data_IF_961630954497
#
_entry.id   IF_961630954497
#
_cell.length_a   1.000
_cell.length_b   1.000
_cell.length_c   1.000
_cell.angle_alpha   90.00
_cell.angle_beta   90.00
_cell.angle_gamma   90.00
#
_symmetry.space_group_name_H-M   'P 1'
#
loop_
_entity.id
_entity.type
_entity.pdbx_description
1 polymer ?
#
# COMPACT_ATOMS: atom_id res chain seq x y z
N UNK A 1 -21.73 -9.28 58.33
CA UNK A 1 -20.30 -9.66 57.77
C UNK A 1 -21.00 -10.27 56.48
N UNK A 2 -21.59 -11.36 56.48
CA UNK A 2 -21.76 -12.49 54.81
C UNK A 2 -22.64 -11.56 53.71
N UNK A 3 -23.34 -10.44 54.66
CA UNK A 3 -24.08 -9.87 53.54
C UNK A 3 -22.97 -8.65 52.05
N UNK A 4 -22.31 -8.54 52.73
CA UNK A 4 -21.48 -7.46 52.39
C UNK A 4 -20.02 -7.96 51.42
N UNK A 5 -19.99 -9.30 51.76
CA UNK A 5 -19.14 -10.17 51.06
C UNK A 5 -19.74 -10.55 49.55
N UNK A 6 -21.29 -10.86 50.01
CA UNK A 6 -21.94 -11.15 48.85
C UNK A 6 -22.45 -10.17 47.80
N UNK A 7 -22.38 -9.05 48.12
CA UNK A 7 -22.42 -7.72 47.15
C UNK A 7 -20.78 -7.22 46.43
N UNK A 8 -19.87 -7.71 47.11
CA UNK A 8 -18.68 -7.50 46.68
C UNK A 8 -18.20 -8.35 45.66
N UNK A 9 -18.70 -9.65 45.54
CA UNK A 9 -18.84 -10.68 44.55
C UNK A 9 -19.64 -10.63 43.56
N UNK A 10 -20.68 -9.69 43.74
CA UNK A 10 -21.65 -9.24 42.55
C UNK A 10 -21.55 -7.88 41.67
N UNK A 11 -20.25 -7.50 42.62
CA UNK A 11 -19.78 -6.04 41.26
C UNK A 11 -18.66 -6.34 40.53
N UNK A 12 -18.07 -7.64 41.12
CA UNK A 12 -16.67 -7.91 40.44
C UNK A 12 -16.91 -8.92 38.86
N UNK A 13 -18.19 -9.43 39.11
CA UNK A 13 -18.44 -9.94 37.40
C UNK A 13 -18.77 -9.39 36.87
N UNK A 14 -19.44 -7.96 36.63
CA UNK A 14 -19.62 -6.98 35.72
C UNK A 14 -18.47 -6.54 35.24
N UNK A 15 -17.73 -6.26 35.91
CA UNK A 15 -16.41 -5.76 36.07
C UNK A 15 -15.52 -6.60 34.87
N UNK A 16 -15.42 -7.47 35.16
CA UNK A 16 -14.51 -8.92 34.70
C UNK A 16 -15.02 -9.09 32.97
N UNK A 17 -16.41 -8.93 32.92
CA UNK A 17 -17.28 -8.87 32.06
C UNK A 17 -16.56 -7.83 30.99
N UNK A 18 -17.03 -6.47 31.64
CA UNK A 18 -16.57 -5.45 30.71
C UNK A 18 -15.09 -5.45 30.36
N UNK A 19 -13.98 -6.10 30.86
CA UNK A 19 -12.70 -5.62 31.05
C UNK A 19 -12.81 -6.87 29.91
N UNK A 20 -13.37 -7.97 29.85
CA UNK A 20 -13.04 -9.11 28.69
C UNK A 20 -13.71 -8.79 27.40
N UNK A 21 -14.90 -8.08 27.18
CA UNK A 21 -15.30 -7.25 25.94
C UNK A 21 -14.91 -6.48 25.71
N UNK A 22 -14.21 -5.56 26.66
CA UNK A 22 -13.58 -4.52 25.73
C UNK A 22 -11.99 -5.20 25.55
N UNK A 23 -11.52 -6.17 25.99
CA UNK A 23 -10.12 -6.97 25.28
C UNK A 23 -10.68 -7.59 24.08
N UNK A 24 -11.72 -8.14 23.71
CA UNK A 24 -12.10 -8.66 22.86
C UNK A 24 -12.58 -7.78 21.69
N UNK A 25 -13.19 -6.57 21.80
CA UNK A 25 -13.38 -5.56 21.19
C UNK A 25 -12.30 -5.04 20.26
N UNK A 26 -11.47 -4.85 21.39
CA UNK A 26 -9.94 -3.97 21.38
C UNK A 26 -9.25 -5.40 20.24
N UNK A 27 -9.10 -6.14 20.60
CA UNK A 27 -8.96 -7.35 19.08
C UNK A 27 -9.38 -7.94 18.06
N UNK A 28 -10.61 -7.15 17.70
CA UNK A 28 -11.44 -7.62 16.90
C UNK A 28 -11.21 -6.49 16.36
N UNK A 29 -11.24 -5.26 16.55
CA UNK A 29 -11.08 -4.19 15.69
C UNK A 29 -9.39 -3.71 15.59
N UNK A 30 -8.72 -4.39 16.55
CA UNK A 30 -7.05 -4.18 15.51
C UNK A 30 -7.01 -5.19 14.61
N UNK A 31 -7.28 -6.31 14.73
CA UNK A 31 -7.49 -7.52 13.50
C UNK A 31 -7.97 -6.92 12.31
N UNK A 32 -9.34 -7.11 12.40
CA UNK A 32 -10.05 -6.54 10.87
C UNK A 32 -9.55 -5.06 10.57
N UNK A 33 -8.87 -4.03 11.13
CA UNK A 33 -8.22 -2.53 10.46
C UNK A 33 -7.14 -2.95 9.97
N UNK A 34 -6.24 -4.25 10.57
CA UNK A 34 -4.75 -3.98 9.72
C UNK A 34 -5.18 -4.68 8.48
N UNK A 35 -5.97 -5.46 8.46
CA UNK A 35 -5.75 -6.29 7.01
C UNK A 35 -7.08 -5.20 5.99
N UNK A 36 -8.07 -4.09 6.53
CA UNK A 36 -8.63 -3.69 5.43
C UNK A 36 -7.94 -2.82 4.87
N UNK A 37 -6.64 -2.28 5.97
CA UNK A 37 -5.82 -1.26 5.22
C UNK A 37 -4.79 -1.43 4.36
N UNK A 38 -4.59 -2.72 4.81
CA UNK A 38 -3.10 -3.45 3.37
C UNK A 38 -4.51 -3.92 2.29
N UNK A 39 -5.39 -4.47 2.27
CA UNK A 39 -6.34 -4.83 1.52
C UNK A 39 -7.00 -3.62 -0.02
N UNK A 40 -6.93 -2.55 0.73
CA UNK A 40 -7.54 -1.57 0.39
C UNK A 40 -6.30 -1.08 -0.60
N UNK A 41 -4.91 -1.09 0.20
CA UNK A 41 -3.77 -0.60 -0.57
C UNK A 41 -3.78 -1.68 -1.66
N UNK A 42 -3.52 -2.67 -1.55
CA UNK A 42 -3.03 -3.77 -2.21
C UNK A 42 -4.14 -4.06 -3.79
N UNK A 43 -5.29 -3.23 -3.34
CA UNK A 43 -6.62 -3.65 -4.51
C UNK A 43 -6.33 -2.24 -5.07
N UNK A 44 -5.61 -1.21 -5.04
CA UNK A 44 -5.09 0.06 -5.72
C UNK A 44 -3.95 -0.17 -6.38
N UNK A 45 -2.70 -0.97 -5.71
CA UNK A 45 -1.53 -0.75 -6.51
C UNK A 45 -1.74 -1.98 -7.51
N UNK A 46 -2.70 -3.10 -7.22
CA UNK A 46 -2.88 -3.90 -8.38
C UNK A 46 -3.99 -3.53 -9.45
N UNK A 47 -4.86 -2.59 -9.18
CA UNK A 47 -5.93 -2.34 -10.30
C UNK A 47 -4.92 -1.19 -11.20
N UNK A 48 -4.26 -0.35 -10.77
CA UNK A 48 -3.29 0.50 -11.07
C UNK A 48 -2.72 -0.19 -12.28
N UNK A 49 -1.65 -1.45 -11.65
CA UNK A 49 -0.69 -1.84 -12.41
C UNK A 49 -1.09 -2.74 -13.76
N UNK A 50 -2.18 -3.26 -13.49
CA UNK A 50 -2.90 -4.07 -14.00
C UNK A 50 -3.67 -3.03 -15.74
N UNK A 51 -3.84 -2.04 -15.06
CA UNK A 51 -4.66 -1.15 -16.29
C UNK A 51 -3.84 -0.60 -17.20
N UNK A 52 -1.94 -0.44 -16.86
CA UNK A 52 -1.28 -0.32 -17.51
C UNK A 52 -1.12 -0.99 -18.86
N UNK A 53 -1.51 -2.90 -18.47
CA UNK A 53 -2.35 -3.81 -19.46
C UNK A 53 -2.60 -3.00 -21.03
N UNK A 54 -3.33 -1.93 -20.61
CA UNK A 54 -4.34 -1.32 -21.68
C UNK A 54 -3.42 -0.44 -22.84
N UNK A 55 -2.64 -0.24 -21.98
CA UNK A 55 -1.76 1.08 -22.46
C UNK A 55 -0.12 0.83 -23.24
N UNK A 56 0.43 -0.42 -22.63
CA UNK A 56 1.49 -1.38 -23.26
C UNK A 56 0.90 -2.21 -24.38
N UNK A 57 2.11 -2.19 -25.21
CA UNK A 57 1.95 -3.48 -26.18
C UNK A 57 3.34 -3.97 -26.35
N UNK A 58 2.87 -5.40 -26.94
CA UNK A 58 4.21 -5.99 -27.36
C UNK A 58 5.70 -5.46 -27.84
N UNK A 59 5.29 -4.42 -29.44
CA UNK A 59 6.11 -3.72 -30.26
C UNK A 59 6.94 -2.57 -28.98
N UNK A 60 5.95 -1.95 -28.40
CA UNK A 60 6.71 -0.86 -27.39
C UNK A 60 8.30 -1.88 -26.47
N UNK A 61 7.52 -3.18 -25.69
CA UNK A 61 8.55 -3.57 -24.74
C UNK A 61 9.49 -3.94 -25.92
N UNK A 62 8.88 -4.67 -27.03
CA UNK A 62 10.53 -4.93 -28.02
C UNK A 62 11.20 -4.27 -28.76
N UNK A 63 10.79 -2.82 -29.11
CA UNK A 63 11.37 -1.70 -29.02
C UNK A 63 12.60 -1.15 -27.78
N UNK A 64 12.21 -1.52 -26.60
CA UNK A 64 12.71 -0.94 -25.58
C UNK A 64 13.77 -1.87 -25.76
N UNK A 65 13.60 -3.22 -25.57
CA UNK A 65 14.75 -4.19 -25.59
C UNK A 65 15.74 -3.96 -26.73
N UNK A 66 15.60 -3.62 -27.43
CA UNK A 66 16.67 -3.43 -28.74
C UNK A 66 16.99 -2.03 -28.61
N UNK A 67 16.43 -1.23 -27.22
CA UNK A 67 17.59 0.30 -27.00
C UNK A 67 16.92 0.99 -28.15
N UNK A 68 16.15 0.94 -29.03
CA UNK A 68 15.69 1.61 -30.54
C UNK A 68 14.81 3.18 -30.19
N UNK A 69 15.29 4.28 -30.38
CA UNK A 69 14.75 5.72 -29.96
C UNK A 69 13.47 5.81 -29.89
N UNK A 70 12.76 6.15 -29.06
CA UNK A 70 11.29 6.38 -29.04
C UNK A 70 10.82 7.97 -29.65
N UNK A 71 9.66 8.18 -30.29
CA UNK A 71 9.46 10.02 -30.82
C UNK A 71 8.89 10.03 -29.62
N UNK A 72 9.62 11.36 -28.90
CA UNK A 72 9.11 12.50 -27.94
C UNK A 72 7.99 12.30 -27.61
N UNK A 73 6.88 12.98 -28.67
CA UNK A 73 5.32 13.01 -29.12
C UNK A 73 4.94 12.21 -28.61
N UNK A 74 4.93 10.44 -28.85
CA UNK A 74 4.49 9.49 -29.09
C UNK A 74 4.84 8.74 -27.42
N UNK A 75 5.72 8.72 -26.73
CA UNK A 75 6.43 8.61 -25.70
C UNK A 75 5.45 9.51 -24.36
N UNK A 76 5.48 10.63 -25.02
CA UNK A 76 4.86 11.41 -23.80
C UNK A 76 3.36 11.28 -23.92
N UNK A 77 3.04 11.34 -25.00
CA UNK A 77 1.56 11.27 -25.14
C UNK A 77 0.57 9.35 -24.17
N UNK A 78 1.66 8.43 -24.67
CA UNK A 78 1.36 7.23 -23.55
C UNK A 78 1.86 7.65 -21.69
N UNK A 79 2.65 8.43 -21.81
CA UNK A 79 2.77 8.87 -20.70
C UNK A 79 1.74 9.78 -19.76
N UNK A 80 0.82 10.78 -20.28
CA UNK A 80 -0.10 10.98 -19.76
C UNK A 80 -1.29 10.02 -19.66
N UNK A 81 -1.53 9.08 -20.42
CA UNK A 81 -2.05 8.03 -19.69
C UNK A 81 -1.65 7.49 -18.92
N UNK A 82 -0.74 6.77 -18.21
CA UNK A 82 0.00 6.50 -17.02
C UNK A 82 -0.05 7.43 -16.33
N UNK A 83 0.25 8.88 -16.21
CA UNK A 83 -0.47 9.84 -15.16
C UNK A 83 -2.03 9.39 -14.91
N UNK A 84 -2.32 9.49 -15.98
CA UNK A 84 -4.34 9.57 -15.62
C UNK A 84 -4.21 7.91 -14.69
N UNK A 85 -4.17 6.76 -15.39
CA UNK A 85 -4.05 5.99 -14.40
C UNK A 85 -3.62 6.04 -13.08
N UNK A 86 -2.19 6.71 -12.77
CA UNK A 86 -2.04 6.84 -11.53
C UNK A 86 -2.85 8.26 -10.56
N UNK A 87 -3.65 8.72 -11.34
CA UNK A 87 -4.52 9.50 -10.60
C UNK A 87 -5.78 8.76 -10.21
N UNK A 88 -6.30 8.04 -11.13
CA UNK A 88 -7.54 7.29 -11.43
C UNK A 88 -7.90 5.93 -10.23
N UNK A 89 -6.49 5.58 -9.54
CA UNK A 89 -6.50 4.55 -8.82
C UNK A 89 -6.11 5.43 -7.65
N UNK A 90 -5.63 6.84 -7.31
CA UNK A 90 -5.28 6.87 -6.40
C UNK A 90 -3.27 6.60 -5.93
N UNK A 91 -3.21 6.15 -6.76
CA UNK A 91 -1.50 5.50 -6.47
C UNK A 91 -0.59 6.98 -6.78
N UNK A 92 0.39 6.66 -6.45
CA UNK A 92 1.81 7.78 -6.71
C UNK A 92 2.11 8.20 -7.63
N UNK A 93 2.76 6.84 -8.34
CA UNK A 93 3.37 6.03 -9.69
C UNK A 93 2.91 4.77 -10.31
N UNK A 94 2.75 4.72 -11.33
CA UNK A 94 2.85 3.91 -12.46
C UNK A 94 4.35 3.36 -13.57
N UNK A 95 4.48 2.70 -13.53
CA UNK A 95 5.59 2.18 -14.80
C UNK A 95 5.63 0.79 -15.11
N UNK A 96 6.84 0.50 -16.68
CA UNK A 96 7.08 -0.03 -17.22
C UNK A 96 8.45 -0.48 -17.10
N UNK A 97 8.71 -1.86 -16.65
CA UNK A 97 10.46 -1.83 -16.46
C UNK A 97 10.42 -3.29 -17.35
N UNK A 98 11.90 -3.29 -18.46
CA UNK A 98 12.40 -4.65 -18.98
C UNK A 98 13.57 -4.74 -17.78
N UNK A 99 14.22 -5.79 -17.90
CA UNK A 99 15.37 -6.11 -17.38
C UNK A 99 16.42 -5.94 -18.13
N UNK A 100 17.40 -5.24 -17.26
CA UNK A 100 18.77 -4.93 -17.93
C UNK A 100 20.12 -5.77 -17.10
N UNK A 101 20.69 -6.41 -17.47
CA UNK A 101 21.65 -7.47 -16.71
C UNK A 101 20.92 -7.38 -15.10
N UNK A 102 21.53 -6.86 -14.11
CA UNK A 102 21.08 -6.91 -12.83
C UNK A 102 20.64 -6.11 -12.51
N UNK A 103 19.75 -5.17 -13.57
CA UNK A 103 19.00 -3.79 -12.91
C UNK A 103 17.70 -3.73 -14.10
N UNK A 104 17.52 -2.62 -13.62
CA UNK A 104 16.02 -2.46 -14.76
C UNK A 104 16.01 -1.04 -15.67
N UNK A 105 15.57 -1.29 -16.88
CA UNK A 105 15.13 0.28 -17.45
C UNK A 105 13.61 0.76 -17.57
N UNK A 106 13.29 1.64 -17.05
CA UNK A 106 12.27 2.38 -17.58
C UNK A 106 11.85 2.63 -18.84
N UNK A 107 10.28 2.07 -19.25
CA UNK A 107 10.33 1.82 -20.98
C UNK A 107 8.94 2.89 -20.86
N UNK A 108 8.43 3.32 -19.74
CA UNK A 108 7.19 4.33 -19.50
C UNK A 108 7.45 4.10 -17.86
N UNK A 109 7.11 5.58 -17.25
CA UNK A 109 6.93 5.73 -16.14
C UNK A 109 6.28 7.20 -16.01
N UNK A 110 5.08 7.33 -15.37
CA UNK A 110 4.47 8.50 -14.64
C UNK A 110 5.11 9.32 -14.00
N UNK A 111 4.58 11.02 -13.78
CA UNK A 111 5.33 11.62 -12.61
C UNK A 111 4.39 12.45 -12.36
N UNK A 112 4.77 12.87 -11.10
CA UNK A 112 3.79 13.97 -10.45
C UNK A 112 4.45 15.80 -10.19
N UNK A 113 3.81 16.45 -9.99
CA UNK A 113 4.40 17.74 -10.42
C UNK A 113 5.75 18.02 -9.72
N UNK A 114 6.03 17.36 -8.19
CA UNK A 114 7.08 17.56 -7.59
C UNK A 114 8.15 16.78 -8.57
N UNK A 115 8.12 16.06 -9.18
CA UNK A 115 9.55 15.53 -10.15
C UNK A 115 9.56 16.23 -11.11
N UNK A 116 8.74 17.02 -11.82
CA UNK A 116 9.22 18.11 -12.64
C UNK A 116 10.13 19.17 -11.91
N UNK A 117 9.51 20.09 -10.27
CA UNK A 117 10.14 20.96 -9.88
C UNK A 117 11.32 20.45 -9.04
N UNK A 118 11.77 19.13 -9.05
CA UNK A 118 13.14 18.52 -8.46
C UNK A 118 13.52 18.19 -9.90
N UNK A 119 13.84 18.28 -11.35
CA UNK A 119 14.47 17.75 -11.72
C UNK A 119 14.57 16.20 -12.06
N UNK A 120 13.75 15.24 -11.65
CA UNK A 120 13.98 14.20 -11.25
C UNK A 120 12.53 13.11 -12.68
N UNK A 121 12.30 13.83 -13.22
CA UNK A 121 11.49 12.82 -14.05
C UNK A 121 11.92 12.00 -14.84
N UNK A 122 11.28 10.92 -14.92
CA UNK A 122 11.89 9.47 -15.44
C UNK A 122 12.01 9.75 -16.90
N UNK A 123 13.49 9.26 -17.51
CA UNK A 123 13.11 9.10 -19.31
C UNK A 123 13.31 7.86 -19.54
N UNK A 124 12.89 7.73 -20.90
CA UNK A 124 12.85 6.81 -21.38
C UNK A 124 14.35 5.70 -21.67
N UNK A 125 13.87 4.74 -21.43
CA UNK A 125 15.46 3.53 -20.72
C UNK A 125 16.15 4.31 -19.98
N UNK A 126 15.86 4.95 -18.53
CA UNK A 126 16.24 5.53 -17.70
C UNK A 126 16.99 4.13 -16.91
N UNK A 127 18.10 4.25 -16.67
CA UNK A 127 19.04 3.09 -16.04
C UNK A 127 18.09 2.93 -14.36
N UNK A 128 17.98 2.01 -14.05
CA UNK A 128 16.96 2.19 -12.45
C UNK A 128 18.02 1.05 -11.87
N UNK A 129 19.13 1.64 -11.09
CA UNK A 129 20.41 1.41 -10.09
C UNK A 129 20.22 0.93 -8.97
N UNK A 130 18.29 1.42 -8.35
CA UNK A 130 17.66 1.32 -7.03
C UNK A 130 16.71 0.03 -7.11
N UNK A 131 16.92 -0.58 -8.38
CA UNK A 131 16.04 -2.22 -8.38
C UNK A 131 16.77 -3.25 -7.40
N UNK A 132 15.68 -3.57 -6.44
CA UNK A 132 15.38 -4.62 -5.46
C UNK A 132 15.52 -6.10 -6.02
N UNK A 133 16.18 -6.93 -5.00
CA UNK A 133 16.48 -8.21 -5.43
C UNK A 133 14.42 -8.85 -5.74
N UNK A 134 13.79 -8.23 -4.71
CA UNK A 134 12.53 -8.71 -5.21
C UNK A 134 11.68 -8.55 -6.81
N UNK A 135 12.49 -7.24 -7.32
CA UNK A 135 12.42 -6.55 -8.33
C UNK A 135 12.45 -7.72 -9.44
N UNK A 136 14.19 -7.76 -9.31
CA UNK A 136 14.67 -8.46 -10.13
C UNK A 136 14.45 -9.89 -10.14
N UNK A 137 13.50 -10.66 -9.04
CA UNK A 137 12.80 -12.20 -8.74
C UNK A 137 11.88 -11.70 -9.87
N UNK A 138 11.01 -10.68 -9.78
CA UNK A 138 9.97 -10.99 -10.52
C UNK A 138 9.90 -10.95 -11.64
N UNK A 139 10.52 -10.56 -12.37
CA UNK A 139 11.08 -10.63 -14.13
C UNK A 139 11.12 -12.56 -14.41
N UNK A 140 11.67 -13.07 -13.29
CA UNK A 140 11.69 -14.22 -14.17
C UNK A 140 10.76 -14.98 -12.96
N UNK A 141 9.44 -14.63 -12.49
CA UNK A 141 8.95 -15.53 -11.42
C UNK A 141 7.55 -16.05 -12.02
N UNK A 142 7.49 -17.05 -11.87
CA UNK A 142 5.67 -17.98 -11.98
C UNK A 142 4.59 -17.16 -11.09
N UNK A 143 4.65 -16.38 -9.94
CA UNK A 143 4.11 -15.50 -9.50
C UNK A 143 3.08 -14.44 -10.32
N UNK A 144 1.54 -14.30 -10.07
CA UNK A 144 0.99 -13.31 -11.38
C UNK A 144 1.37 -11.87 -10.31
N UNK A 145 1.48 -11.70 -9.02
CA UNK A 145 2.15 -10.57 -8.26
C UNK A 145 2.94 -10.60 -7.24
N UNK A 146 3.88 -9.63 -7.24
CA UNK A 146 5.05 -9.62 -6.16
C UNK A 146 5.09 -8.38 -5.60
N UNK A 147 4.72 -8.26 -4.08
CA UNK A 147 4.86 -6.89 -3.48
C UNK A 147 6.60 -7.16 -2.95
N UNK A 148 6.38 -5.33 -2.58
CA UNK A 148 8.00 -5.03 -2.09
C UNK A 148 7.69 -3.96 -1.82
N UNK A 149 8.85 -3.85 -0.91
CA UNK A 149 8.73 -1.96 -0.17
C UNK A 149 10.14 -1.59 -0.44
N UNK A 150 10.15 -0.67 -1.58
CA UNK A 150 11.24 -0.18 -2.27
C UNK A 150 11.61 1.57 -1.52
N UNK A 151 12.71 1.84 -2.04
CA UNK A 151 13.43 3.35 -1.66
C UNK A 151 14.07 3.74 -2.88
N UNK A 152 14.32 4.92 -3.06
CA UNK A 152 14.60 5.09 -3.87
C UNK A 152 15.02 6.62 -3.80
N UNK A 153 15.24 7.34 -5.07
CA UNK A 153 15.29 9.34 -5.28
C UNK A 153 14.04 9.76 -5.28
N UNK A 154 13.12 9.16 -5.50
CA UNK A 154 11.52 9.47 -5.79
C UNK A 154 10.85 9.28 -4.15
N UNK A 155 11.54 8.45 -3.47
CA UNK A 155 10.87 8.18 -2.20
C UNK A 155 10.79 7.26 -1.33
N UNK A 156 9.56 6.83 -0.68
CA UNK A 156 9.83 4.88 0.02
C UNK A 156 8.46 5.04 -0.48
N UNK A 157 8.07 3.54 -1.13
CA UNK A 157 6.99 3.12 -1.19
C UNK A 157 6.56 1.48 -1.12
N UNK A 158 5.29 1.72 -1.27
CA UNK A 158 5.08 0.10 -1.54
C UNK A 158 4.49 -0.34 -2.54
N UNK A 159 5.30 -1.16 -3.32
CA UNK A 159 5.28 -1.21 -4.62
C UNK A 159 4.31 -2.84 -5.02
N UNK A 160 3.96 -2.74 -6.28
CA UNK A 160 3.38 -3.95 -6.49
C UNK A 160 4.08 -4.24 -7.47
N UNK A 161 5.08 -5.56 -8.40
CA UNK A 161 5.03 -5.81 -9.46
C UNK A 161 4.62 -7.33 -10.07
N UNK A 162 3.35 -6.47 -11.61
CA UNK A 162 3.05 -7.67 -12.02
C UNK A 162 3.98 -8.34 -13.32
N UNK A 163 4.79 -9.66 -13.09
CA UNK A 163 5.16 -10.23 -14.01
C UNK A 163 4.59 -10.68 -15.20
N UNK A 164 5.34 -9.69 -16.69
CA UNK A 164 5.07 -9.97 -17.81
C UNK A 164 5.64 -10.45 -18.82
N UNK A 165 5.05 -11.63 -19.83
CA UNK A 165 6.26 -12.08 -21.35
C UNK A 165 5.58 -11.59 -22.82
N UNK A 166 5.82 -10.92 -23.74
CA UNK A 166 5.49 -11.02 -24.80
C UNK A 166 5.71 -12.01 -25.20
N UNK A 167 4.81 -11.65 -26.53
CA UNK A 167 4.49 -13.03 -27.48
C UNK A 167 6.30 -13.50 -27.79
N UNK A 168 7.06 -12.84 -27.88
CA UNK A 168 8.34 -13.22 -28.43
C UNK A 168 9.21 -13.74 -27.09
N UNK A 169 8.25 -13.78 -25.91
CA UNK A 169 9.02 -14.16 -24.35
C UNK A 169 9.88 -13.12 -23.79
N UNK A 170 10.30 -12.09 -24.33
CA UNK A 170 10.73 -10.91 -23.25
C UNK A 170 10.08 -10.67 -22.07
N UNK A 171 10.77 -10.74 -20.73
CA UNK A 171 10.27 -10.34 -19.93
C UNK A 171 10.02 -8.81 -19.25
N UNK A 172 8.56 -8.35 -18.97
CA UNK A 172 8.64 -6.96 -18.57
C UNK A 172 7.72 -7.30 -17.28
N UNK A 173 7.82 -5.89 -16.15
CA UNK A 173 7.29 -5.16 -15.33
C UNK A 173 6.06 -4.23 -15.47
N UNK A 174 5.06 -4.65 -15.10
CA UNK A 174 3.81 -3.89 -15.08
C UNK A 174 3.90 -3.28 -13.30
N UNK A 175 3.92 -2.27 -12.61
CA UNK A 175 4.25 -1.47 -11.66
C UNK A 175 2.86 -0.72 -11.16
N UNK A 176 3.05 -0.30 -9.90
CA UNK A 176 2.63 0.89 -9.15
C UNK A 176 3.28 0.68 -7.80
N UNK A 177 3.44 2.03 -7.19
CA UNK A 177 3.87 2.36 -6.25
C UNK A 177 2.96 3.44 -5.22
N UNK A 178 2.49 3.30 -3.99
CA UNK A 178 1.69 4.23 -2.90
C UNK A 178 2.72 4.62 -1.99
N UNK A 179 2.74 5.83 -1.97
CA UNK A 179 3.60 6.48 -0.51
C UNK A 179 3.84 5.87 0.81
N UNK A 180 5.17 5.67 1.34
CA UNK A 180 4.71 5.03 2.33
C UNK A 180 4.40 5.63 3.69
N UNK A 181 4.58 7.38 3.32
CA UNK A 181 4.00 7.97 4.53
C UNK A 181 2.46 7.97 4.35
N UNK A 182 1.85 7.95 2.81
CA UNK A 182 0.12 7.46 3.23
C UNK A 182 0.09 6.12 4.00
N UNK A 183 0.85 5.24 3.48
CA UNK A 183 0.29 3.78 4.72
C UNK A 183 0.50 3.99 6.25
N UNK A 184 1.78 4.57 6.68
CA UNK A 184 1.92 5.17 8.00
C UNK A 184 0.84 6.16 8.30
N UNK A 185 0.30 7.28 7.62
CA UNK A 185 -1.07 8.20 7.92
C UNK A 185 -2.47 7.45 8.19
N UNK A 186 -2.56 6.57 7.44
CA UNK A 186 -3.82 5.41 7.55
C UNK A 186 -3.89 4.87 8.64
N UNK A 187 -2.11 4.74 9.19
CA UNK A 187 -2.26 3.32 10.85
C UNK A 187 -2.57 4.83 11.64
N UNK A 188 -2.05 6.03 11.13
CA UNK A 188 -2.22 6.96 12.52
C UNK A 188 -3.43 7.05 12.52
N UNK A 189 -3.97 7.86 11.72
CA UNK A 189 -5.68 7.90 11.70
C UNK A 189 -6.54 6.57 12.65
N UNK A 190 -6.03 5.60 11.77
CA UNK A 190 -6.91 4.67 12.76
C UNK A 190 -6.38 4.48 14.28
N UNK A 191 -4.99 4.80 15.00
CA UNK A 191 -4.76 4.72 16.03
C UNK A 191 -5.45 6.16 17.08
N UNK A 192 -5.65 6.86 16.16
CA UNK A 192 -6.96 7.88 17.06
C UNK A 192 -8.49 7.51 16.80
N UNK A 193 -8.69 6.84 15.67
CA UNK A 193 -10.19 6.42 16.05
C UNK A 193 -10.20 5.15 17.03
N UNK A 194 -9.36 4.98 17.33
CA UNK A 194 -9.13 3.41 18.53
C UNK A 194 -8.92 3.88 19.75
N UNK A 195 -8.40 4.97 20.15
CA UNK A 195 -8.11 5.96 21.00
C UNK A 195 -9.29 6.08 21.47
N UNK A 196 -10.17 7.00 20.40
CA UNK A 196 -11.47 7.64 20.83
C UNK A 196 -12.29 6.76 20.97
N UNK A 197 -12.76 5.22 20.68
CA UNK A 197 -13.07 4.48 20.70
C UNK A 197 -13.28 3.76 21.68
N UNK A 198 -11.70 3.67 22.54
CA UNK A 198 -11.61 3.50 23.93
C UNK A 198 -11.91 4.70 25.41
N UNK A 199 -12.12 5.37 24.74
CA UNK A 199 -12.43 6.96 25.71
C UNK A 199 -13.87 6.96 25.50
N UNK A 200 -14.46 6.32 24.53
CA UNK A 200 -16.02 6.22 24.41
C UNK A 200 -16.95 5.36 25.26
N UNK A 201 -15.74 4.15 25.31
CA UNK A 201 -16.21 2.84 26.25
C UNK A 201 -15.72 3.24 27.21
N UNK A 202 -14.76 3.76 28.21
CA UNK A 202 -14.16 4.06 29.62
C UNK A 202 -15.23 4.92 29.88
N UNK A 203 -15.54 5.96 29.35
CA UNK A 203 -16.84 7.26 29.68
C UNK A 203 -18.15 6.05 30.16
N UNK A 204 -17.87 5.53 29.16
CA UNK A 204 -19.94 4.43 29.87
C UNK A 204 -19.26 3.86 30.76
N UNK A 205 -18.35 3.35 31.23
CA UNK A 205 -17.87 2.62 32.32
C UNK A 205 -17.98 3.29 33.24
N UNK A 206 -17.76 4.66 33.45
CA UNK A 206 -17.16 5.55 34.68
C UNK A 206 -18.89 5.37 35.89
N UNK A 207 -19.75 5.16 35.46
CA UNK A 207 -21.07 5.42 36.10
C UNK A 207 -20.90 3.75 37.34
N UNK A 208 -20.37 2.75 36.21
CA UNK A 208 -20.44 1.79 37.01
C UNK A 208 -19.39 1.81 37.99
N UNK A 209 -18.38 2.23 37.29
CA UNK A 209 -17.07 2.47 38.36
C UNK A 209 -17.13 3.23 39.61
N UNK A 210 -17.89 4.51 39.58
CA UNK A 210 -18.38 5.45 40.56
C UNK A 210 -19.47 4.50 41.51
N UNK A 211 -20.06 3.84 40.74
CA UNK A 211 -21.26 3.19 41.88
C UNK A 211 -20.37 2.35 43.31
N UNK A 212 -19.60 1.64 42.42
CA UNK A 212 -18.88 1.18 42.86
C UNK A 212 -18.12 1.17 43.71
N UNK A 213 -17.57 2.62 43.96
CA UNK A 213 -16.27 3.11 44.75
C UNK A 213 -17.57 3.79 46.36
N UNK A 214 -18.39 4.26 45.59
CA UNK A 214 -19.78 4.33 46.85
C UNK A 214 -20.15 3.64 47.47
N UNK A 215 -20.20 2.28 47.38
CA UNK A 215 -20.13 1.30 47.95
C UNK A 215 -19.58 0.81 49.15
N UNK A 216 -18.35 1.42 49.11
CA UNK A 216 -17.19 0.96 50.02
C UNK A 216 -17.55 1.75 51.63
#
# INVERSE_FOLDING_TARGET
MQSIRRRKKLAVIPLLIFIIGMAVFVFIKLHNQRNIASDNIDTRLRSAAGSLEMIVSDPMIEKARKKTPVDFVEHDSIRVLANKIAETHDVIYTYVMIKSGDSALFVLSSYIESDITKDIVTDYLDYYSEATDEMMKAFGSDQQEVFDVSQDQWGNFRSIYLPHKTKSGTPYLLCADVSMTEVIDFQLRYLVEFALSAVFLFLISLPLLLRMRKEK
#
